data_IF_439020969523
#
_entry.id   IF_439020969523
#
_cell.length_a   1.000
_cell.length_b   1.000
_cell.length_c   1.000
_cell.angle_alpha   90.00
_cell.angle_beta   90.00
_cell.angle_gamma   90.00
#
_symmetry.space_group_name_H-M   'P 1'
#
loop_
_entity.id
_entity.type
_entity.pdbx_description
1 polymer ?
#
# COMPACT_ATOMS: atom_id res chain seq x y z
N UNK A 1 26.68 -24.98 8.34
CA UNK A 1 25.22 -24.96 8.15
C UNK A 1 24.78 -23.31 7.76
N UNK A 2 24.51 -23.05 7.08
CA UNK A 2 24.57 -21.38 6.61
C UNK A 2 24.02 -20.70 7.77
N UNK A 3 24.85 -19.24 8.34
CA UNK A 3 24.49 -18.69 9.44
C UNK A 3 23.51 -17.32 8.84
N UNK A 4 22.47 -17.74 8.85
CA UNK A 4 21.44 -16.69 8.42
C UNK A 4 20.19 -16.36 9.64
N UNK A 5 19.50 -15.29 9.42
CA UNK A 5 18.40 -15.19 10.28
C UNK A 5 17.30 -16.29 9.66
N UNK A 6 17.27 -17.01 9.20
CA UNK A 6 16.41 -18.38 8.19
C UNK A 6 17.14 -19.80 8.25
N UNK A 7 16.60 -20.99 8.69
CA UNK A 7 17.13 -22.04 8.09
C UNK A 7 15.62 -22.42 7.19
N UNK A 8 15.33 -24.40 7.33
CA UNK A 8 14.47 -24.91 6.51
C UNK A 8 13.54 -25.32 7.94
N UNK A 9 12.56 -26.60 7.13
CA UNK A 9 11.75 -27.42 7.23
C UNK A 9 12.48 -27.90 8.71
N UNK A 10 11.68 -28.08 9.40
CA UNK A 10 12.44 -28.91 10.85
C UNK A 10 13.25 -28.04 11.69
N UNK A 11 13.96 -26.68 11.43
CA UNK A 11 14.91 -25.61 12.02
C UNK A 11 14.89 -24.33 11.60
N UNK A 12 13.65 -23.42 11.36
CA UNK A 12 13.67 -22.32 10.73
C UNK A 12 14.34 -21.18 11.66
N UNK A 13 14.97 -21.74 12.84
CA UNK A 13 15.85 -20.44 13.42
C UNK A 13 14.87 -19.75 14.01
N UNK A 14 13.51 -19.76 14.38
CA UNK A 14 12.60 -19.08 15.28
C UNK A 14 12.67 -19.34 16.81
N UNK A 15 12.42 -18.61 18.15
CA UNK A 15 12.43 -18.95 19.19
C UNK A 15 11.25 -20.38 19.72
N UNK A 16 11.93 -21.40 20.97
CA UNK A 16 11.28 -22.44 20.89
C UNK A 16 9.81 -21.91 21.18
N UNK A 17 9.21 -22.96 20.63
CA UNK A 17 7.41 -22.87 20.84
C UNK A 17 6.79 -23.52 21.64
N UNK A 18 6.18 -23.64 22.49
CA UNK A 18 5.26 -24.69 23.01
C UNK A 18 4.32 -24.27 23.80
N UNK A 19 3.08 -25.00 23.80
CA UNK A 19 1.72 -24.45 24.01
C UNK A 19 0.86 -24.17 22.99
N UNK A 20 1.10 -23.95 21.80
CA UNK A 20 0.40 -23.71 20.89
C UNK A 20 -0.36 -24.83 20.48
N UNK A 21 -1.88 -24.55 19.72
CA UNK A 21 -2.24 -25.59 19.75
C UNK A 21 -3.14 -24.60 18.23
N UNK A 22 -2.80 -25.27 17.06
CA UNK A 22 -3.95 -24.77 16.02
C UNK A 22 -4.60 -25.65 15.60
N UNK A 23 -6.55 -25.08 15.05
CA UNK A 23 -6.53 -25.98 14.35
C UNK A 23 -7.37 -25.29 13.00
N UNK A 24 -7.44 -26.00 11.93
CA UNK A 24 -7.77 -25.74 10.62
C UNK A 24 -8.52 -27.10 10.43
N UNK A 25 -9.78 -26.15 9.39
CA UNK A 25 -10.64 -27.28 8.53
C UNK A 25 -9.80 -27.00 6.82
N UNK A 26 -10.22 -28.42 6.29
CA UNK A 26 -10.09 -28.35 4.90
C UNK A 26 -10.68 -27.27 4.16
N UNK A 27 -10.15 -26.77 3.03
CA UNK A 27 -10.44 -25.76 2.21
C UNK A 27 -11.91 -26.42 1.31
N UNK A 28 -11.87 -27.90 1.30
CA UNK A 28 -12.91 -28.82 0.63
C UNK A 28 -14.43 -28.41 1.16
N UNK A 29 -14.15 -28.18 2.72
CA UNK A 29 -15.30 -28.32 3.59
C UNK A 29 -15.95 -26.55 4.01
N UNK A 30 -14.88 -25.78 3.45
CA UNK A 30 -15.33 -24.49 3.55
C UNK A 30 -15.95 -23.61 2.54
N UNK A 31 -16.52 -22.61 2.55
CA UNK A 31 -17.20 -21.36 1.45
C UNK A 31 -16.21 -21.04 0.98
N UNK A 32 -15.33 -20.51 -0.26
CA UNK A 32 -14.00 -19.77 -0.17
C UNK A 32 -14.56 -18.33 -0.41
N UNK A 33 -15.32 -18.14 -0.59
CA UNK A 33 -15.50 -16.50 -0.63
C UNK A 33 -16.74 -16.26 0.54
N UNK A 34 -16.92 -17.13 1.64
CA UNK A 34 -17.95 -16.35 2.80
C UNK A 34 -18.22 -15.07 3.07
N UNK A 35 -18.33 -13.84 2.99
CA UNK A 35 -18.40 -13.04 3.75
C UNK A 35 -17.82 -11.72 2.71
N UNK A 36 -17.28 -11.95 1.26
CA UNK A 36 -16.40 -11.29 0.78
C UNK A 36 -17.20 -9.86 0.35
N UNK A 37 -18.26 -10.40 0.14
CA UNK A 37 -19.13 -9.03 -0.27
C UNK A 37 -20.12 -8.12 1.51
N UNK A 38 -20.50 -9.10 2.29
CA UNK A 38 -21.13 -8.81 3.08
C UNK A 38 -20.32 -7.71 4.13
N UNK A 39 -18.59 -8.36 4.55
CA UNK A 39 -17.83 -7.74 5.39
C UNK A 39 -16.69 -7.07 4.71
N UNK A 40 -16.17 -7.37 3.28
CA UNK A 40 -15.22 -7.23 2.52
C UNK A 40 -15.75 -5.66 2.14
N UNK A 41 -16.29 -4.94 1.73
CA UNK A 41 -16.32 -3.23 1.48
C UNK A 41 -15.79 -2.71 2.93
N UNK A 42 -16.78 -3.03 4.21
CA UNK A 42 -16.56 -2.21 5.17
C UNK A 42 -14.84 -2.07 5.52
N UNK A 43 -14.19 -3.60 5.60
CA UNK A 43 -12.90 -4.01 6.00
C UNK A 43 -12.40 -3.30 4.87
N UNK A 44 -12.32 -3.37 3.33
CA UNK A 44 -11.31 -2.10 2.87
C UNK A 44 -11.54 -0.62 2.75
N UNK A 45 -12.71 -0.17 3.54
CA UNK A 45 -12.69 1.29 3.56
C UNK A 45 -12.22 1.69 4.68
N UNK A 46 -12.35 0.99 6.07
CA UNK A 46 -11.69 0.32 7.22
C UNK A 46 -9.89 0.40 7.30
N UNK A 47 -9.65 -0.17 6.42
CA UNK A 47 -7.80 -0.09 6.00
C UNK A 47 -7.59 1.01 5.29
N UNK A 48 -8.39 1.23 4.42
CA UNK A 48 -7.80 2.43 3.19
C UNK A 48 -7.81 3.73 3.60
N UNK A 49 -9.21 4.06 4.57
CA UNK A 49 -9.21 4.93 5.69
C UNK A 49 -7.64 4.78 6.39
N UNK A 50 -7.44 4.22 7.18
CA UNK A 50 -6.29 4.38 8.13
C UNK A 50 -4.52 4.75 7.55
N UNK A 51 -4.83 4.60 6.13
CA UNK A 51 -3.32 5.19 5.18
C UNK A 51 -3.53 6.26 4.70
N UNK A 52 -5.02 6.96 4.39
CA UNK A 52 -4.85 8.22 3.73
C UNK A 52 -3.99 9.19 4.26
N UNK A 53 -4.08 9.27 5.14
CA UNK A 53 -3.23 10.35 5.97
C UNK A 53 -1.74 10.45 5.30
N UNK A 54 -0.85 9.79 5.65
CA UNK A 54 0.21 9.11 5.32
C UNK A 54 0.61 9.43 3.37
N UNK A 55 -0.52 8.92 2.45
CA UNK A 55 -0.22 8.73 1.01
C UNK A 55 -1.16 10.23 0.71
N UNK A 56 -2.16 10.37 1.32
CA UNK A 56 -2.91 11.76 0.78
C UNK A 56 -2.14 12.57 0.24
N UNK A 57 -1.22 13.13 1.28
CA UNK A 57 -0.34 14.80 1.47
C UNK A 57 0.85 14.37 0.24
N UNK A 58 1.21 13.30 0.08
CA UNK A 58 2.31 13.24 -1.04
C UNK A 58 1.84 13.11 -2.47
N UNK A 59 0.59 12.68 -2.90
CA UNK A 59 0.21 12.72 -3.48
C UNK A 59 -0.58 14.19 -4.10
N UNK A 60 -1.56 14.77 -2.94
CA UNK A 60 -1.79 16.57 -3.04
C UNK A 60 -0.16 16.82 -3.41
N UNK A 61 0.60 17.36 -3.03
CA UNK A 61 1.84 18.09 -3.29
C UNK A 61 2.33 18.06 -4.57
N UNK A 62 2.39 16.23 -5.10
CA UNK A 62 2.85 15.93 -6.21
C UNK A 62 2.43 16.46 -7.33
N UNK A 63 0.61 16.27 -7.42
CA UNK A 63 0.09 16.83 -8.26
C UNK A 63 0.29 18.38 -8.33
N UNK A 64 0.07 19.06 -7.35
CA UNK A 64 0.03 20.41 -7.04
C UNK A 64 0.89 21.33 -8.05
N UNK A 65 2.63 20.89 -7.79
CA UNK A 65 3.76 20.40 -7.98
C UNK A 65 3.99 20.80 -9.52
N UNK A 66 3.01 19.31 -9.85
CA UNK A 66 3.37 19.17 -11.35
C UNK A 66 2.34 19.99 -12.25
N UNK A 67 1.21 20.62 -11.43
CA UNK A 67 -0.04 21.26 -12.40
C UNK A 67 0.72 22.75 -12.40
N UNK A 68 1.19 23.52 -11.01
CA UNK A 68 2.11 24.48 -10.93
C UNK A 68 3.14 24.49 -11.88
N UNK A 69 3.63 23.86 -12.26
CA UNK A 69 5.09 23.45 -13.44
C UNK A 69 4.40 23.28 -14.56
N UNK A 70 3.49 22.90 -15.24
CA UNK A 70 3.05 22.60 -16.24
C UNK A 70 2.57 23.79 -16.98
N UNK A 71 1.36 24.43 -16.05
CA UNK A 71 0.95 26.07 -15.98
C UNK A 71 1.88 27.29 -16.43
N UNK A 72 2.96 27.02 -15.61
CA UNK A 72 4.21 27.88 -15.80
C UNK A 72 5.09 27.99 -17.24
N UNK A 73 5.47 26.48 -17.37
CA UNK A 73 5.95 26.14 -18.58
C UNK A 73 4.96 26.99 -19.76
N UNK A 74 3.99 26.44 -19.94
CA UNK A 74 3.10 26.91 -20.56
C UNK A 74 3.01 28.62 -20.68
N UNK A 75 2.75 28.87 -19.64
CA UNK A 75 2.93 30.99 -19.70
C UNK A 75 4.04 31.23 -20.21
N UNK A 76 5.31 30.81 -20.02
CA UNK A 76 6.79 30.96 -20.30
C UNK A 76 6.93 31.28 -21.50
N UNK A 77 6.57 30.16 -22.47
CA UNK A 77 6.31 29.85 -23.99
C UNK A 77 5.10 30.37 -24.58
N UNK A 78 4.24 31.36 -23.89
CA UNK A 78 3.51 31.69 -24.47
C UNK A 78 3.57 33.33 -24.81
N UNK A 79 3.33 33.78 -26.07
CA UNK A 79 3.74 35.56 -26.26
C UNK A 79 3.39 36.44 -25.30
N UNK A 80 2.71 36.23 -24.17
CA UNK A 80 2.60 36.94 -22.99
C UNK A 80 3.44 36.55 -22.15
N UNK A 81 4.46 35.67 -22.04
CA UNK A 81 4.98 35.30 -21.00
C UNK A 81 6.80 35.63 -21.54
N UNK A 82 6.66 36.21 -23.12
CA UNK A 82 7.99 36.51 -23.50
C UNK A 82 8.80 37.48 -22.89
N UNK A 83 8.11 38.17 -22.34
CA UNK A 83 8.49 39.40 -21.43
C UNK A 83 9.29 39.07 -19.99
N UNK A 84 8.52 37.75 -19.54
CA UNK A 84 8.98 37.42 -18.04
C UNK A 84 10.47 36.34 -18.64
N UNK A 85 10.47 35.79 -19.51
CA UNK A 85 10.78 34.70 -19.68
C UNK A 85 12.51 35.27 -20.42
N UNK A 86 12.44 36.65 -20.96
CA UNK A 86 13.70 37.12 -20.99
C UNK A 86 14.42 37.80 -19.42
#
# INVERSE_FOLDING_TARGET
MAGGYSGWWGRMGGPKEKGFITYTLSPFELKPMKGVLKNGPANVVRRTARQLPYVVPSLILLISVYSYGKKRSAYLHSKAGHAEAH
#
